data_IF_170424776467
#
_entry.id   IF_170424776467
#
_cell.length_a   1.000
_cell.length_b   1.000
_cell.length_c   1.000
_cell.angle_alpha   90.00
_cell.angle_beta   90.00
_cell.angle_gamma   90.00
#
_symmetry.space_group_name_H-M   'P 1'
#
loop_
_entity.id
_entity.type
_entity.pdbx_description
1 polymer ?
#
# COMPACT_ATOMS: atom_id res chain seq x y z
N UNK A 1 -18.38 -4.96 -4.28
CA UNK A 1 -17.46 -3.28 -3.94
C UNK A 1 -15.95 -4.44 -3.71
N UNK A 2 -14.82 -3.94 -3.97
CA UNK A 2 -13.33 -4.78 -3.32
C UNK A 2 -12.73 -3.37 -2.23
N UNK A 3 -12.29 -4.04 -1.03
CA UNK A 3 -12.05 -3.41 -0.07
C UNK A 3 -10.20 -3.74 0.08
N UNK A 4 -9.56 -2.39 0.65
CA UNK A 4 -8.30 -2.73 0.45
C UNK A 4 -7.63 -1.95 1.97
N UNK A 5 -6.87 -3.11 2.12
CA UNK A 5 -5.77 -2.65 3.47
C UNK A 5 -4.25 -3.12 3.11
N UNK A 6 -3.58 -2.18 4.05
CA UNK A 6 -2.29 -2.19 3.61
C UNK A 6 -1.13 -1.91 5.01
N UNK A 7 -0.02 -2.71 4.66
CA UNK A 7 0.74 -2.96 5.67
C UNK A 7 2.36 -2.58 5.24
N UNK A 8 3.11 -1.60 6.18
CA UNK A 8 4.87 -1.34 5.58
C UNK A 8 5.49 -1.42 6.94
N UNK A 9 6.11 -2.55 6.24
CA UNK A 9 7.57 -3.04 7.26
C UNK A 9 9.07 -2.52 6.63
N UNK A 10 9.53 -1.87 7.91
CA UNK A 10 10.89 -1.72 7.83
C UNK A 10 11.85 -3.00 7.84
N UNK A 11 12.07 -3.69 6.88
CA UNK A 11 12.56 -4.65 7.46
C UNK A 11 14.38 -4.79 7.66
N UNK A 12 15.01 -3.82 7.51
CA UNK A 12 15.89 -3.22 8.42
C UNK A 12 16.13 -2.60 9.60
N UNK A 13 14.95 -2.46 9.86
CA UNK A 13 14.92 -2.33 11.31
C UNK A 13 13.85 -2.99 11.76
N UNK A 14 13.52 -3.89 11.34
CA UNK A 14 12.68 -5.20 11.56
C UNK A 14 11.15 -4.64 12.62
N UNK A 15 10.70 -3.34 11.98
CA UNK A 15 9.35 -3.13 12.59
C UNK A 15 8.21 -2.73 11.61
N UNK A 16 7.53 -2.25 11.90
CA UNK A 16 6.33 -1.70 11.10
C UNK A 16 6.96 0.02 10.94
N UNK A 17 6.69 0.23 9.50
CA UNK A 17 6.61 1.63 9.36
C UNK A 17 5.74 2.71 9.38
N UNK A 18 5.74 3.82 10.38
CA UNK A 18 4.76 4.83 10.65
C UNK A 18 4.73 5.68 9.74
N UNK A 19 3.33 6.80 9.38
CA UNK A 19 3.76 8.05 8.18
C UNK A 19 3.81 7.50 7.58
N UNK A 20 4.19 6.36 6.39
CA UNK A 20 4.10 6.27 5.11
C UNK A 20 2.76 6.67 4.24
N UNK A 21 2.98 7.52 3.54
CA UNK A 21 2.05 8.23 2.17
C UNK A 21 1.50 6.86 1.35
N UNK A 22 0.10 6.11 1.45
CA UNK A 22 -0.30 5.48 0.68
C UNK A 22 -1.68 6.33 -0.41
N UNK A 23 -1.50 5.95 -1.73
CA UNK A 23 -2.45 6.85 -2.66
C UNK A 23 -3.12 5.43 -3.32
N UNK A 24 -4.45 5.46 -3.60
CA UNK A 24 -4.76 4.36 -4.44
C UNK A 24 -5.74 5.27 -5.60
N UNK A 25 -5.16 4.55 -6.53
CA UNK A 25 -5.55 5.58 -8.10
C UNK A 25 -5.94 4.88 -9.04
N UNK A 26 -7.62 5.57 -9.35
CA UNK A 26 -8.06 4.73 -10.98
C UNK A 26 -8.16 6.26 -11.84
N UNK A 27 -7.15 5.09 -12.72
CA UNK A 27 -6.66 6.35 -13.85
C UNK A 27 -5.76 7.33 -13.61
N UNK A 28 -6.76 8.74 -13.46
CA UNK A 28 -6.28 10.23 -13.09
C UNK A 28 -7.40 10.61 -11.58
N UNK A 29 -8.29 9.69 -11.07
CA UNK A 29 -8.59 9.74 -10.29
C UNK A 29 -7.83 9.06 -8.95
N UNK A 30 -8.23 10.54 -7.83
CA UNK A 30 -7.40 9.80 -6.55
C UNK A 30 -8.85 9.11 -5.69
N UNK A 31 -8.78 7.62 -5.70
CA UNK A 31 -9.67 7.40 -4.93
C UNK A 31 -9.83 7.22 -3.11
N UNK A 32 -8.05 7.39 -2.62
CA UNK A 32 -8.27 6.84 -1.22
C UNK A 32 -6.56 7.24 -1.00
N UNK A 33 -6.29 8.03 0.09
CA UNK A 33 -5.32 8.13 0.40
C UNK A 33 -5.65 8.16 2.29
N UNK A 34 -3.80 8.09 2.74
CA UNK A 34 -3.88 8.20 4.09
C UNK A 34 -2.17 7.58 4.47
N UNK A 35 -2.20 7.72 5.35
CA UNK A 35 -0.93 7.44 6.19
C UNK A 35 -0.77 6.18 7.16
N UNK A 36 0.33 5.53 7.30
CA UNK A 36 0.40 4.38 8.24
C UNK A 36 0.33 4.85 9.40
N UNK A 37 -0.46 4.12 10.61
CA UNK A 37 -0.74 4.19 11.79
C UNK A 37 0.92 3.69 12.60
N UNK A 38 0.75 3.69 13.67
CA UNK A 38 2.08 3.35 14.41
C UNK A 38 2.25 1.24 14.49
N UNK A 39 1.37 0.88 14.09
CA UNK A 39 1.55 -0.26 13.61
C UNK A 39 1.85 -0.47 12.23
N UNK A 40 2.30 0.18 11.53
CA UNK A 40 2.65 0.49 10.19
C UNK A 40 1.47 -0.07 9.35
N UNK A 41 -0.10 -0.09 9.69
CA UNK A 41 -1.07 0.15 8.69
C UNK A 41 -2.17 0.65 8.49
N UNK A 42 -2.76 0.60 7.66
CA UNK A 42 -3.96 1.48 7.10
C UNK A 42 -5.52 0.37 6.89
N UNK A 43 -6.01 0.46 8.15
CA UNK A 43 -6.65 -1.18 8.32
C UNK A 43 -7.86 -0.69 7.14
N UNK A 44 -8.45 0.11 7.23
CA UNK A 44 -9.76 0.46 6.76
C UNK A 44 -9.50 1.06 5.18
N UNK A 45 -8.41 1.35 4.34
CA UNK A 45 -7.94 1.67 3.38
C UNK A 45 -8.97 2.31 2.00
N UNK A 46 -9.83 1.64 2.21
CA UNK A 46 -10.73 1.96 0.28
C UNK A 46 -11.50 1.19 0.87
N UNK A 47 -12.77 1.30 0.05
CA UNK A 47 -14.12 0.75 -0.38
C UNK A 47 -14.12 0.82 -1.95
N UNK A 48 -14.31 0.16 -2.99
CA UNK A 48 -14.39 0.79 -4.08
C UNK A 48 -14.81 -0.69 -5.31
N UNK A 49 -15.74 0.23 -6.33
CA UNK A 49 -15.83 -0.62 -7.43
C UNK A 49 -14.44 -1.69 -7.72
N UNK A 50 -14.96 -3.06 -8.42
CA UNK A 50 -13.87 -3.48 -8.82
C UNK A 50 -13.51 -3.35 -10.01
N UNK A 51 -12.02 -3.27 -10.36
CA UNK A 51 -11.53 -2.76 -11.30
C UNK A 51 -10.52 -2.49 -11.51
N UNK A 52 -9.24 -2.05 -12.03
CA UNK A 52 -7.79 -1.77 -12.38
C UNK A 52 -7.51 -0.41 -11.63
N UNK A 53 -6.33 -0.64 -10.88
CA UNK A 53 -6.29 0.62 -9.85
C UNK A 53 -4.69 0.18 -10.36
N UNK A 54 -4.58 1.50 -9.42
CA UNK A 54 -2.30 1.98 -9.07
C UNK A 54 -2.60 2.23 -7.41
N UNK A 55 -1.73 1.31 -6.85
CA UNK A 55 -1.55 1.73 -5.38
C UNK A 55 0.13 2.19 -5.65
N UNK A 56 -0.03 3.46 -4.58
CA UNK A 56 1.39 4.18 -4.59
C UNK A 56 1.35 4.27 -3.33
N UNK A 57 3.21 3.79 -2.87
CA UNK A 57 3.98 3.96 -1.77
C UNK A 57 4.58 5.02 -1.94
N UNK A 58 4.79 5.89 -0.59
CA UNK A 58 6.17 6.83 -0.88
C UNK A 58 6.65 6.25 0.34
N UNK A 59 7.70 4.96 0.23
CA UNK A 59 8.52 4.62 1.65
C UNK A 59 9.38 5.04 1.70
N UNK A 60 9.83 5.21 3.04
CA UNK A 60 10.68 5.38 4.18
C UNK A 60 12.66 4.74 3.30
N UNK A 61 12.80 5.11 2.43
CA UNK A 61 13.80 4.64 1.40
C UNK A 61 14.53 5.52 1.24
N UNK A 62 15.83 5.68 1.27
CA UNK A 62 16.99 6.63 0.06
C UNK A 62 16.75 6.59 -0.90
N UNK A 63 16.79 6.05 -1.54
CA UNK A 63 16.79 5.33 -3.07
C UNK A 63 15.23 5.56 -3.35
N UNK A 64 14.18 4.03 -3.13
CA UNK A 64 13.33 4.21 -3.48
C UNK A 64 12.32 5.72 -3.25
N UNK A 65 12.14 6.46 -3.99
CA UNK A 65 10.77 7.31 -4.18
C UNK A 65 9.13 7.09 -3.76
N UNK A 66 9.30 5.86 -4.36
CA UNK A 66 7.95 5.74 -4.81
C UNK A 66 7.84 4.59 -5.33
N UNK A 67 7.06 3.84 -5.18
CA UNK A 67 6.39 2.15 -5.35
C UNK A 67 5.22 2.14 -6.05
N UNK A 68 4.67 1.77 -7.67
CA UNK A 68 3.77 1.81 -8.31
C UNK A 68 3.26 0.36 -8.33
N UNK A 69 2.40 -0.23 -7.75
CA UNK A 69 1.88 -1.32 -8.49
C UNK A 69 0.43 -0.81 -9.49
N UNK A 70 0.13 -1.74 -10.19
CA UNK A 70 -0.97 -1.94 -11.28
C UNK A 70 -1.79 -2.99 -10.77
N UNK A 71 -2.73 -3.35 -10.31
CA UNK A 71 -3.48 -4.64 -9.07
C UNK A 71 -5.01 -4.07 -10.12
N UNK A 72 -5.96 -5.53 -10.57
CA UNK A 72 -6.89 -5.54 -10.90
C UNK A 72 -8.00 -6.41 -9.30
N UNK A 73 -9.01 -5.47 -8.95
CA UNK A 73 -9.54 -5.88 -7.41
C UNK A 73 -10.75 -6.18 -8.67
N UNK A 74 -10.83 -7.41 -7.73
CA UNK A 74 -12.40 -7.99 -7.91
C UNK A 74 -13.31 -7.84 -6.51
N UNK A 75 -14.08 -8.77 -6.12
CA UNK A 75 -14.72 -8.55 -5.46
C UNK A 75 -14.37 -9.39 -4.05
N UNK A 76 -14.45 -8.37 -2.94
CA UNK A 76 -13.70 -8.73 -1.65
C UNK A 76 -12.82 -8.34 -1.25
N UNK A 77 -11.63 -8.71 0.06
CA UNK A 77 -10.61 -8.04 0.42
C UNK A 77 -9.33 -8.20 0.24
N UNK A 78 -8.67 -6.89 -0.15
CA UNK A 78 -7.81 -7.57 -0.77
C UNK A 78 -6.42 -6.75 0.76
N UNK A 79 -5.84 -7.47 1.39
CA UNK A 79 -4.52 -6.81 2.02
C UNK A 79 -2.95 -6.65 0.88
N UNK A 80 -2.50 -5.60 0.96
CA UNK A 80 -1.43 -5.76 0.00
C UNK A 80 -0.56 -4.77 0.97
N UNK A 81 0.55 -5.64 1.21
CA UNK A 81 1.69 -5.15 2.28
C UNK A 81 2.94 -5.00 1.64
N UNK A 82 3.50 -4.00 1.97
CA UNK A 82 4.94 -3.33 1.09
C UNK A 82 5.70 -3.65 2.39
N UNK A 83 7.30 -4.60 2.09
CA UNK A 83 8.23 -4.95 2.77
C UNK A 83 9.05 -3.84 2.21
N UNK A 84 9.72 -3.11 2.91
CA UNK A 84 11.15 -2.05 2.36
C UNK A 84 12.11 -2.04 3.21
N UNK A 85 13.16 -2.29 2.56
CA UNK A 85 14.35 -2.09 2.77
C UNK A 85 15.01 -1.02 2.54
N UNK A 86 16.38 -0.10 2.29
CA UNK A 86 16.93 0.83 2.12
C UNK A 86 17.16 0.67 0.63
N UNK A 87 16.78 -0.46 0.02
CA UNK A 87 17.71 -0.47 -1.30
C UNK A 87 16.62 -1.77 -2.04
N UNK A 88 15.74 -2.41 -1.21
CA UNK A 88 15.44 -3.25 -1.98
C UNK A 88 13.49 -3.25 -1.44
N UNK A 89 12.76 -3.34 -2.14
CA UNK A 89 10.76 -4.20 -1.64
C UNK A 89 10.20 -4.84 -2.22
N UNK A 90 9.59 -5.79 -1.76
CA UNK A 90 8.68 -6.36 -1.47
C UNK A 90 7.07 -6.50 -1.46
N UNK A 91 6.19 -6.66 -2.07
CA UNK A 91 4.80 -7.04 -1.97
C UNK A 91 4.39 -8.26 -2.37
N UNK A 92 3.05 -8.44 -2.07
CA UNK A 92 2.42 -9.53 -2.47
C UNK A 92 1.02 -9.18 -2.27
N UNK A 93 -0.19 -10.85 -2.64
CA UNK A 93 -1.25 -10.08 -2.04
C UNK A 93 -1.43 -10.82 -0.76
N UNK A 94 -1.66 -10.37 0.26
CA UNK A 94 -2.09 -11.01 1.40
C UNK A 94 -3.19 -11.91 1.57
N UNK A 95 -3.39 -12.76 2.23
CA UNK A 95 -4.66 -13.48 2.50
C UNK A 95 -5.45 -12.98 3.70
#
# INVERSE_FOLDING_TARGET
MSTVSTHVIDTAAGRPAQGVRVELWAEDALVASGETDADGRIADFADTPAGSYRLVFFPPSPFFRRVELEVELGEGHYHLPLLVSPYGCATYRGS
#
